data_IF_838515967543
#
_entry.id   IF_838515967543
#
_cell.length_a   1.000
_cell.length_b   1.000
_cell.length_c   1.000
_cell.angle_alpha   90.00
_cell.angle_beta   90.00
_cell.angle_gamma   90.00
#
_symmetry.space_group_name_H-M   'P 1'
#
loop_
_entity.id
_entity.type
_entity.pdbx_description
1 polymer ?
#
# COMPACT_ATOMS: atom_id res chain seq x y z
N UNK A 1 -10.03 -15.15 16.30
CA UNK A 1 -11.03 -16.20 15.17
C UNK A 1 -9.94 -16.58 14.10
N UNK A 2 -9.52 -17.64 14.00
CA UNK A 2 -8.65 -17.98 13.03
C UNK A 2 -9.24 -18.48 11.62
N UNK A 3 -9.09 -17.86 10.57
CA UNK A 3 -9.58 -18.07 9.03
C UNK A 3 -9.59 -19.33 8.24
N UNK A 4 -8.81 -19.92 9.21
CA UNK A 4 -7.92 -21.37 8.92
C UNK A 4 -8.98 -22.09 8.07
N UNK A 5 -9.42 -22.66 6.82
CA UNK A 5 -10.13 -23.58 6.08
C UNK A 5 -9.61 -25.01 6.35
N UNK A 6 -9.22 -25.83 7.96
CA UNK A 6 -9.01 -27.01 7.96
C UNK A 6 -7.82 -27.48 6.79
N UNK A 7 -6.31 -27.22 7.24
CA UNK A 7 -5.37 -27.38 7.00
C UNK A 7 -5.46 -28.83 5.31
N UNK A 8 -5.78 -28.23 4.77
CA UNK A 8 -5.68 -28.88 3.42
C UNK A 8 -4.14 -29.44 3.22
N UNK A 9 -3.58 -30.28 3.34
CA UNK A 9 -2.48 -31.11 3.18
C UNK A 9 -1.56 -30.34 1.62
N UNK A 10 -0.81 -29.85 1.87
CA UNK A 10 -0.41 -29.07 0.42
C UNK A 10 0.79 -28.04 0.53
N UNK A 11 0.82 -26.95 1.92
CA UNK A 11 1.68 -26.04 2.18
C UNK A 11 2.05 -26.36 3.53
N UNK A 12 3.50 -26.68 3.95
CA UNK A 12 4.00 -26.59 5.27
C UNK A 12 3.81 -25.60 6.28
N UNK A 13 2.72 -24.88 5.80
CA UNK A 13 2.63 -23.53 7.09
C UNK A 13 1.34 -23.78 7.70
N UNK A 14 1.98 -24.29 9.17
CA UNK A 14 0.93 -24.60 10.29
C UNK A 14 0.25 -22.82 10.83
N UNK A 15 -0.38 -22.74 10.94
CA UNK A 15 -1.34 -21.54 11.93
C UNK A 15 -0.75 -21.71 13.36
N UNK A 16 -0.46 -20.43 13.52
CA UNK A 16 -0.11 -19.62 14.36
C UNK A 16 -1.17 -19.39 15.61
N UNK A 17 -2.04 -19.78 15.29
CA UNK A 17 -3.61 -19.83 16.39
C UNK A 17 -3.92 -20.96 16.52
N UNK A 18 -3.63 -22.07 16.13
CA UNK A 18 -3.99 -23.51 16.16
C UNK A 18 -2.66 -24.48 16.73
N UNK A 19 -1.08 -24.02 16.19
CA UNK A 19 -0.52 -24.80 17.29
C UNK A 19 0.61 -23.69 18.35
N UNK A 20 1.20 -24.42 19.40
CA UNK A 20 1.83 -23.62 20.09
C UNK A 20 3.20 -22.90 19.30
N UNK A 21 3.76 -22.16 20.16
CA UNK A 21 5.30 -21.55 19.42
C UNK A 21 6.21 -22.96 19.22
N UNK A 22 6.32 -23.74 20.31
CA UNK A 22 7.08 -24.71 20.14
C UNK A 22 7.29 -26.29 19.40
N UNK A 23 5.69 -26.00 18.94
CA UNK A 23 5.66 -26.92 17.39
C UNK A 23 5.97 -25.98 15.83
N UNK A 24 5.61 -24.72 15.76
CA UNK A 24 6.05 -23.94 14.95
C UNK A 24 7.67 -23.99 15.02
N UNK A 25 8.31 -24.17 16.28
CA UNK A 25 9.52 -24.20 15.84
C UNK A 25 10.23 -25.10 15.68
N UNK A 26 9.78 -26.13 15.77
CA UNK A 26 10.44 -27.42 14.99
C UNK A 26 10.13 -27.75 13.59
N UNK A 27 9.09 -27.25 13.18
CA UNK A 27 8.68 -27.85 11.29
C UNK A 27 8.81 -26.47 10.80
N UNK A 28 9.05 -25.20 10.99
CA UNK A 28 9.41 -24.47 10.38
C UNK A 28 10.81 -23.50 10.66
N UNK A 29 11.55 -22.87 9.39
CA UNK A 29 12.86 -22.71 9.28
C UNK A 29 13.07 -21.26 10.67
N UNK A 30 13.35 -21.58 11.29
CA UNK A 30 13.47 -20.64 12.90
C UNK A 30 13.74 -19.16 12.64
N UNK A 31 14.61 -18.72 11.50
CA UNK A 31 14.72 -17.60 11.25
C UNK A 31 13.79 -16.58 10.94
N UNK A 32 13.03 -16.69 9.75
CA UNK A 32 11.86 -16.13 9.41
C UNK A 32 10.90 -15.96 10.44
N UNK A 33 10.09 -16.86 11.28
CA UNK A 33 9.23 -16.51 12.72
C UNK A 33 9.67 -15.71 13.65
N UNK A 34 11.15 -15.64 14.00
CA UNK A 34 11.53 -14.55 14.76
C UNK A 34 12.22 -13.33 14.47
N UNK A 35 12.19 -12.85 13.03
CA UNK A 35 12.73 -12.58 11.98
C UNK A 35 11.28 -11.13 12.02
N UNK A 36 10.14 -12.01 11.65
CA UNK A 36 9.02 -11.09 11.47
C UNK A 36 7.89 -11.08 12.47
N UNK A 37 7.90 -11.88 13.38
CA UNK A 37 6.69 -11.71 14.40
C UNK A 37 6.77 -11.02 15.88
N UNK A 38 6.20 -11.13 16.22
CA UNK A 38 6.01 -10.19 17.94
C UNK A 38 5.15 -10.88 18.47
N UNK A 39 5.41 -11.94 19.11
CA UNK A 39 4.32 -13.31 19.63
C UNK A 39 3.77 -13.49 18.51
N UNK A 40 2.60 -14.14 18.14
CA UNK A 40 1.68 -14.49 17.19
C UNK A 40 1.39 -13.48 16.28
N UNK A 41 1.61 -12.20 16.08
CA UNK A 41 1.52 -11.29 15.15
C UNK A 41 2.29 -10.70 14.69
N UNK A 42 1.87 -11.15 13.38
CA UNK A 42 3.19 -10.60 12.09
C UNK A 42 3.56 -8.78 12.18
N UNK A 43 4.87 -8.78 12.87
CA UNK A 43 5.38 -7.53 13.13
C UNK A 43 5.49 -6.44 12.08
N UNK A 44 5.40 -5.13 11.67
CA UNK A 44 5.38 -4.55 10.92
C UNK A 44 6.71 -3.94 10.60
N UNK A 45 7.44 -3.43 11.67
CA UNK A 45 8.69 -3.20 12.02
C UNK A 45 9.41 -4.16 11.86
N UNK A 46 9.72 -5.05 12.31
CA UNK A 46 10.67 -6.33 12.08
C UNK A 46 10.26 -6.32 10.02
N UNK A 47 9.15 -6.71 9.56
CA UNK A 47 8.89 -7.08 8.20
C UNK A 47 9.72 -5.91 7.71
N UNK A 48 9.53 -4.61 7.89
CA UNK A 48 10.47 -3.58 7.63
C UNK A 48 11.89 -3.70 7.11
N UNK A 49 11.87 -3.78 8.87
CA UNK A 49 13.89 -4.59 8.94
C UNK A 49 14.27 -5.37 8.24
N UNK A 50 13.35 -7.03 7.90
CA UNK A 50 13.91 -7.95 7.10
C UNK A 50 13.69 -7.30 5.68
N UNK A 51 13.01 -7.35 5.34
CA UNK A 51 13.19 -6.02 3.62
C UNK A 51 14.19 -5.62 3.18
N UNK A 52 14.82 -4.34 4.10
CA UNK A 52 15.45 -3.34 4.38
C UNK A 52 16.73 -4.28 3.64
N UNK A 53 17.21 -4.96 5.15
CA UNK A 53 18.27 -6.33 4.74
C UNK A 53 18.45 -6.81 3.44
N UNK A 54 17.33 -7.52 3.28
CA UNK A 54 17.51 -7.62 2.05
C UNK A 54 17.50 -6.92 0.79
N UNK A 55 17.17 -5.99 0.84
CA UNK A 55 17.32 -4.92 -0.30
C UNK A 55 18.53 -4.04 -0.60
N UNK A 56 19.06 -4.14 0.76
CA UNK A 56 20.67 -3.94 1.19
C UNK A 56 21.48 -5.57 0.38
N UNK A 57 21.37 -6.92 0.71
CA UNK A 57 22.06 -7.49 0.67
C UNK A 57 22.13 -8.11 -1.29
N UNK A 58 20.77 -7.90 -1.95
CA UNK A 58 20.65 -7.73 -2.99
C UNK A 58 21.13 -6.48 -3.96
N UNK A 59 20.94 -5.59 -3.55
CA UNK A 59 21.63 -4.27 -4.54
C UNK A 59 22.89 -4.62 -5.27
N UNK A 60 24.18 -5.27 -4.60
CA UNK A 60 24.94 -4.78 -5.19
C UNK A 60 24.50 -5.78 -6.54
N UNK A 61 24.33 -6.97 -6.38
CA UNK A 61 23.88 -8.20 -7.82
C UNK A 61 22.90 -7.52 -8.98
N UNK A 62 22.10 -6.71 -8.47
CA UNK A 62 21.17 -5.97 -9.55
C UNK A 62 22.05 -5.42 -10.65
N UNK A 63 21.99 -5.29 -11.98
CA UNK A 63 22.32 -4.28 -12.84
C UNK A 63 22.11 -2.67 -12.69
N UNK A 64 21.22 -2.73 -12.23
CA UNK A 64 21.17 -1.26 -11.92
C UNK A 64 22.13 -0.92 -11.38
N UNK A 65 22.55 -1.67 -10.24
CA UNK A 65 23.71 -0.84 -9.14
C UNK A 65 24.82 -0.28 -9.85
N UNK A 66 25.20 -0.48 -10.65
CA UNK A 66 26.79 0.22 -11.83
C UNK A 66 26.53 1.35 -11.98
N UNK A 67 25.29 1.69 -12.20
CA UNK A 67 24.70 3.05 -12.52
C UNK A 67 24.48 4.07 -11.69
N UNK A 68 23.19 3.28 -10.99
CA UNK A 68 22.61 3.91 -9.53
C UNK A 68 23.35 3.45 -8.35
N UNK A 69 23.27 4.76 -7.76
CA UNK A 69 24.08 4.53 -5.84
C UNK A 69 21.99 4.36 -5.23
N UNK A 70 22.26 3.45 -4.84
CA UNK A 70 21.16 3.20 -3.50
C UNK A 70 21.64 4.05 -1.97
N UNK A 71 20.72 4.82 -2.01
CA UNK A 71 21.09 5.43 0.12
C UNK A 71 19.72 5.15 0.60
N UNK A 72 19.83 3.67 1.62
CA UNK A 72 18.79 3.32 2.28
C UNK A 72 18.59 4.09 3.62
N UNK A 73 17.09 4.60 3.41
CA UNK A 73 16.94 5.39 5.09
C UNK A 73 16.13 4.50 6.03
N UNK A 74 16.78 4.86 7.11
CA UNK A 74 16.19 4.26 8.61
C UNK A 74 14.82 3.56 8.63
N UNK A 75 14.38 2.42 8.72
CA UNK A 75 13.54 1.75 8.27
C UNK A 75 12.34 1.60 9.59
N UNK A 76 11.12 2.07 9.53
CA UNK A 76 10.09 2.35 10.00
C UNK A 76 8.78 1.30 10.27
N UNK A 77 7.73 2.05 9.85
CA UNK A 77 6.49 1.08 9.21
C UNK A 77 7.12 0.91 7.82
N UNK A 78 7.79 1.43 7.09
CA UNK A 78 7.86 1.50 5.39
C UNK A 78 9.60 1.48 5.35
N UNK A 79 9.70 1.14 4.14
CA UNK A 79 11.17 1.10 3.77
C UNK A 79 11.59 1.96 2.32
N UNK A 80 12.01 3.21 2.97
CA UNK A 80 12.07 4.58 2.47
C UNK A 80 13.83 4.34 1.66
N UNK A 81 14.12 4.89 0.34
CA UNK A 81 15.21 4.64 -0.22
C UNK A 81 15.00 5.61 -1.10
N UNK A 82 16.45 5.96 -1.44
CA UNK A 82 16.93 7.01 -2.42
C UNK A 82 17.80 6.55 -3.53
N UNK A 83 17.27 6.34 -4.94
CA UNK A 83 18.03 5.81 -5.96
C UNK A 83 18.98 6.89 -6.68
N UNK A 84 20.06 6.88 -6.64
CA UNK A 84 21.19 8.52 -7.56
C UNK A 84 21.83 7.75 -8.77
N UNK A 85 21.94 8.75 -9.94
CA UNK A 85 22.82 8.19 -11.10
C UNK A 85 23.66 9.70 -11.01
N UNK A 86 23.49 10.50 -9.99
CA UNK A 86 24.66 11.74 -10.36
C UNK A 86 23.90 12.92 -10.75
N UNK A 87 22.76 12.73 -11.75
CA UNK A 87 21.96 13.33 -12.68
C UNK A 87 20.44 13.51 -12.11
N UNK A 88 19.62 12.51 -11.59
CA UNK A 88 18.68 12.44 -11.31
C UNK A 88 18.44 11.60 -10.19
N UNK A 89 17.49 11.88 -9.21
CA UNK A 89 17.40 11.09 -7.77
C UNK A 89 16.01 10.79 -7.76
N UNK A 90 15.84 9.16 -7.46
CA UNK A 90 14.32 9.30 -6.83
C UNK A 90 14.33 8.83 -5.54
N UNK A 91 12.83 9.17 -4.85
CA UNK A 91 12.56 8.93 -3.13
C UNK A 91 12.18 7.88 -3.57
N UNK A 92 12.12 6.34 -3.18
CA UNK A 92 11.20 5.47 -2.93
C UNK A 92 10.94 4.97 -1.94
N UNK A 93 9.27 5.30 -1.18
CA UNK A 93 8.67 4.99 -0.36
C UNK A 93 8.03 3.08 -0.51
N UNK A 94 8.28 2.21 0.17
CA UNK A 94 7.66 0.73 0.12
C UNK A 94 7.00 0.30 1.38
N UNK A 95 5.51 0.69 1.08
CA UNK A 95 4.51 -0.10 2.14
C UNK A 95 4.30 -1.66 1.72
N UNK A 96 3.84 -2.01 2.82
CA UNK A 96 3.73 -3.56 3.25
C UNK A 96 2.42 -3.57 3.01
N UNK A 97 1.72 -4.98 2.57
CA UNK A 97 0.37 -5.19 2.45
C UNK A 97 0.07 -6.75 2.01
N UNK A 98 -0.83 -6.74 3.42
CA UNK A 98 -1.28 -7.88 3.62
C UNK A 98 -3.02 -8.63 3.07
N UNK A 99 -2.93 -9.46 1.72
CA UNK A 99 -4.15 -9.29 1.71
C UNK A 99 -5.36 -10.08 2.29
N UNK A 100 -6.80 -9.51 2.17
CA UNK A 100 -7.93 -10.06 3.32
C UNK A 100 -8.03 -11.30 2.51
N UNK A 101 -7.85 -11.96 2.59
CA UNK A 101 -8.84 -13.57 1.63
C UNK A 101 -8.28 -12.97 0.41
N UNK A 102 -9.89 -13.48 -0.85
CA UNK A 102 -9.81 -13.15 -1.99
C UNK A 102 -10.10 -11.81 -2.40
N UNK A 103 -9.95 -10.78 -1.57
CA UNK A 103 -10.56 -9.54 -2.05
C UNK A 103 -9.74 -8.71 -2.82
N UNK A 104 -10.02 -7.58 -2.44
CA UNK A 104 -9.60 -5.89 -2.87
C UNK A 104 -9.27 -5.48 -1.67
N UNK A 105 -9.61 -5.91 -0.83
CA UNK A 105 -8.91 -5.30 0.53
C UNK A 105 -7.57 -5.62 1.16
N UNK A 106 -6.95 -5.04 2.32
CA UNK A 106 -5.55 -5.35 2.57
C UNK A 106 -5.36 -4.66 3.91
N UNK A 107 -4.49 -5.14 4.38
CA UNK A 107 -4.28 -4.61 5.86
C UNK A 107 -2.84 -3.78 5.62
N UNK A 108 -2.35 -2.69 5.80
CA UNK A 108 -0.93 -2.33 5.57
C UNK A 108 -0.34 -1.72 6.69
N UNK A 109 1.22 -1.33 6.34
CA UNK A 109 1.46 -1.09 7.01
C UNK A 109 1.81 0.50 7.63
N UNK A 110 1.20 0.91 6.57
CA UNK A 110 1.05 2.55 6.74
C UNK A 110 0.12 3.01 7.98
N UNK A 111 0.43 3.76 8.80
CA UNK A 111 -0.41 4.22 10.27
C UNK A 111 -1.50 5.28 9.74
N UNK A 112 -2.48 4.83 10.76
CA UNK A 112 -3.40 5.79 10.74
C UNK A 112 -3.43 7.34 12.00
N UNK A 113 -2.25 6.72 12.98
CA UNK A 113 -2.14 7.48 14.05
C UNK A 113 -0.66 7.12 14.82
N UNK A 114 -0.33 8.51 14.91
CA UNK A 114 1.26 8.50 15.35
C UNK A 114 1.50 7.50 15.97
N UNK A 115 0.66 6.85 16.91
CA UNK A 115 0.72 6.19 17.90
C UNK A 115 0.42 4.20 17.53
N UNK A 116 0.63 3.81 15.93
CA UNK A 116 -0.03 2.81 16.12
C UNK A 116 1.58 1.15 16.26
N UNK A 117 0.73 0.53 16.84
CA UNK A 117 1.68 -0.57 17.53
C UNK A 117 2.33 -1.21 16.56
N UNK A 118 3.26 -1.65 16.62
CA UNK A 118 4.26 -2.73 15.48
C UNK A 118 2.99 -3.61 14.91
N UNK A 119 2.05 -4.76 15.81
CA UNK A 119 2.03 -5.53 15.48
C UNK A 119 -0.01 -4.85 15.03
N UNK A 120 -0.10 -3.83 14.72
CA UNK A 120 -1.66 -3.67 14.18
C UNK A 120 -1.14 -2.68 12.84
N UNK A 121 -2.03 -3.75 11.50
CA UNK A 121 -2.15 -3.22 10.46
C UNK A 121 -3.16 -2.45 10.03
N UNK A 122 -3.31 -1.23 9.81
CA UNK A 122 -4.73 -0.72 9.07
C UNK A 122 -5.18 -1.57 8.06
N UNK A 123 -6.35 -1.72 7.63
CA UNK A 123 -7.35 -1.68 6.45
C UNK A 123 -6.52 -0.51 5.66
N UNK A 124 -6.65 -0.58 4.09
CA UNK A 124 -6.11 -0.19 3.19
C UNK A 124 -7.29 -0.84 1.67
N UNK A 125 -8.27 0.30 1.44
CA UNK A 125 -8.64 -0.01 0.29
C UNK A 125 -7.80 0.43 -1.26
N UNK A 126 -6.41 0.51 -0.79
CA UNK A 126 -5.91 1.28 -2.07
C UNK A 126 -6.23 0.90 -3.44
N UNK A 127 -5.77 -1.15 -3.44
CA UNK A 127 -6.04 -1.66 -4.79
C UNK A 127 -7.68 -1.70 -5.17
N UNK A 128 -8.28 -1.79 -4.77
CA UNK A 128 -9.77 -1.50 -4.89
C UNK A 128 -10.27 -0.16 -5.39
N UNK A 129 -9.77 1.27 -4.50
CA UNK A 129 -9.78 2.09 -4.98
C UNK A 129 -9.27 2.75 -6.82
N UNK A 130 -7.97 2.23 -6.27
CA UNK A 130 -7.33 2.13 -8.04
C UNK A 130 -8.47 1.17 -9.24
N UNK A 131 -8.63 -0.34 -8.85
CA UNK A 131 -9.79 -0.99 -9.75
C UNK A 131 -10.59 -0.12 -9.55
N UNK A 132 -11.55 1.31 -8.93
CA UNK A 132 -12.50 1.92 -9.30
C UNK A 132 -12.40 2.84 -10.81
N UNK A 133 -10.89 3.44 -10.28
CA UNK A 133 -10.55 4.26 -11.15
C UNK A 133 -10.26 3.44 -12.70
N UNK A 134 -9.67 2.85 -12.57
CA UNK A 134 -9.24 2.20 -14.04
C UNK A 134 -11.05 1.60 -14.36
N UNK A 135 -11.59 1.48 -13.51
CA UNK A 135 -13.18 0.87 -13.76
C UNK A 135 -13.86 2.22 -14.66
N UNK A 136 -13.66 3.45 -14.02
CA UNK A 136 -14.23 4.43 -14.81
C UNK A 136 -13.47 5.35 -15.81
N UNK A 137 -12.32 4.85 -16.03
CA UNK A 137 -11.81 5.50 -17.59
C UNK A 137 -11.76 4.61 -18.69
N UNK A 138 -11.89 3.05 -18.30
CA UNK A 138 -12.46 2.35 -19.50
C UNK A 138 -13.94 2.54 -20.16
N UNK A 139 -14.94 3.12 -19.01
CA UNK A 139 -16.01 3.71 -19.55
C UNK A 139 -15.97 4.84 -19.83
N UNK A 140 -15.10 6.23 -19.49
CA UNK A 140 -15.41 7.01 -19.78
C UNK A 140 -15.10 8.09 -21.07
N UNK A 141 -15.85 8.62 -21.58
CA UNK A 141 -15.86 9.61 -22.84
C UNK A 141 -14.01 9.87 -23.13
N UNK A 142 -13.50 9.94 -24.37
CA UNK A 142 -12.25 10.61 -24.31
C UNK A 142 -11.87 11.70 -23.99
N UNK A 143 -12.53 12.78 -23.91
CA UNK A 143 -12.89 13.93 -23.21
C UNK A 143 -12.95 14.29 -21.82
N UNK A 144 -13.00 13.07 -21.01
CA UNK A 144 -13.63 13.29 -19.21
C UNK A 144 -12.39 13.93 -18.79
N UNK A 145 -12.79 14.58 -18.09
CA UNK A 145 -12.00 15.35 -17.16
C UNK A 145 -12.17 15.03 -15.15
N UNK A 146 -12.23 14.01 -15.06
CA UNK A 146 -13.12 13.88 -13.65
C UNK A 146 -11.45 13.12 -13.30
N UNK A 147 -10.06 12.60 -13.77
CA UNK A 147 -8.67 12.63 -13.53
C UNK A 147 -8.25 14.35 -13.21
N UNK A 148 -8.36 15.30 -14.04
CA UNK A 148 -7.97 16.36 -13.96
C UNK A 148 -8.35 17.69 -12.76
N UNK A 149 -10.07 16.78 -12.26
CA UNK A 149 -10.67 17.64 -11.43
C UNK A 149 -9.58 16.89 -10.13
N UNK A 150 -9.56 15.94 -9.44
CA UNK A 150 -8.88 14.94 -8.67
C UNK A 150 -7.26 15.92 -8.90
N UNK A 151 -6.67 15.87 -9.85
CA UNK A 151 -4.90 16.78 -10.15
C UNK A 151 -5.65 18.13 -9.79
N UNK A 152 -6.44 19.12 -10.04
CA UNK A 152 -6.63 19.98 -9.63
C UNK A 152 -6.50 20.79 -8.38
N UNK A 153 -7.52 19.62 -7.50
CA UNK A 153 -7.68 19.71 -5.75
C UNK A 153 -6.66 19.40 -5.16
N UNK A 154 -5.64 18.12 -5.79
CA UNK A 154 -4.55 17.66 -5.15
C UNK A 154 -4.05 19.29 -4.51
N UNK A 155 -3.53 19.81 -6.14
CA UNK A 155 -2.62 20.77 -6.20
C UNK A 155 -3.00 21.90 -5.43
N UNK A 156 -4.27 22.35 -4.94
CA UNK A 156 -4.79 23.44 -4.42
C UNK A 156 -4.92 23.33 -3.28
N UNK A 157 -4.10 22.22 -2.53
CA UNK A 157 -4.62 21.63 -0.76
C UNK A 157 -3.80 22.90 0.07
N UNK A 158 -2.82 23.65 -0.69
CA UNK A 158 -2.78 24.82 0.32
C UNK A 158 -3.25 26.17 1.02
N UNK A 159 -4.40 25.95 0.06
CA UNK A 159 -5.38 26.52 1.41
C UNK A 159 -7.50 25.82 1.54
N UNK A 160 -7.11 24.77 1.24
CA UNK A 160 -8.64 24.00 1.80
C UNK A 160 -8.47 23.49 2.73
N UNK A 161 -7.42 22.96 3.69
CA UNK A 161 -7.87 22.40 5.05
C UNK A 161 -7.95 20.55 5.09
N UNK A 162 -8.47 20.51 3.55
CA UNK A 162 -8.78 18.85 3.05
C UNK A 162 -6.92 17.58 2.92
N UNK A 163 -7.43 16.87 3.60
CA UNK A 163 -6.46 15.53 3.02
C UNK A 163 -6.53 15.53 1.58
N UNK A 164 -5.52 15.26 1.19
CA UNK A 164 -5.63 14.24 -0.34
C UNK A 164 -6.82 12.77 -0.72
N UNK A 165 -6.54 12.24 0.71
CA UNK A 165 -7.57 11.36 0.57
C UNK A 165 -9.20 11.36 0.40
N UNK A 166 -9.46 12.48 1.14
CA UNK A 166 -10.84 13.29 1.53
C UNK A 166 -10.84 13.62 0.29
N UNK A 167 -10.56 14.60 -0.26
CA UNK A 167 -10.42 15.12 -1.99
C UNK A 167 -10.71 13.44 -2.93
N UNK A 168 -10.38 13.02 -2.91
CA UNK A 168 -10.12 10.96 -3.62
C UNK A 168 -11.52 10.83 -3.52
N UNK A 169 -11.95 11.00 -2.12
CA UNK A 169 -13.00 10.33 -1.78
C UNK A 169 -14.16 10.72 -2.08
N UNK A 170 -14.25 12.15 -2.18
CA UNK A 170 -15.22 12.99 -2.91
C UNK A 170 -15.45 12.77 -4.20
N UNK A 171 -14.45 12.23 -5.15
CA UNK A 171 -14.60 12.28 -6.31
C UNK A 171 -14.81 11.16 -6.59
N UNK A 172 -14.55 10.37 -6.05
CA UNK A 172 -15.34 8.84 -5.93
C UNK A 172 -16.87 8.62 -5.76
N UNK A 173 -17.06 9.02 -4.73
CA UNK A 173 -18.53 9.37 -4.50
C UNK A 173 -19.66 10.02 -5.64
N UNK A 174 -19.12 11.44 -6.18
CA UNK A 174 -19.38 12.08 -7.04
C UNK A 174 -19.48 11.25 -8.79
N UNK A 175 -18.24 10.33 -8.85
CA UNK A 175 -18.23 9.54 -9.85
C UNK A 175 -19.30 7.78 -9.75
N UNK A 176 -19.98 7.89 -8.44
CA UNK A 176 -20.74 6.71 -7.97
C UNK A 176 -22.02 7.23 -8.26
N UNK A 177 -22.44 8.33 -8.35
CA UNK A 177 -23.92 9.01 -8.37
C UNK A 177 -24.22 10.02 -9.94
N UNK A 178 -22.99 10.25 -10.29
CA UNK A 178 -22.83 10.75 -11.56
C UNK A 178 -22.48 9.99 -13.29
N UNK A 179 -23.27 10.01 -13.70
CA UNK A 179 -22.94 9.78 -15.41
C UNK A 179 -21.57 10.21 -15.69
N UNK A 180 -20.84 9.03 -16.40
CA UNK A 180 -18.78 9.90 -16.23
C UNK A 180 -19.05 10.49 -17.58
N UNK A 181 -20.31 10.52 -18.57
CA UNK A 181 -20.86 11.70 -19.35
C UNK A 181 -20.71 13.10 -19.08
N UNK A 182 -20.83 13.56 -18.15
CA UNK A 182 -21.22 14.53 -17.35
C UNK A 182 -19.77 14.94 -16.65
N UNK A 183 -18.82 14.69 -17.02
CA UNK A 183 -17.62 14.93 -16.43
C UNK A 183 -16.52 15.48 -17.58
N UNK A 184 -17.35 15.85 -19.12
CA UNK A 184 -16.69 16.48 -20.21
C UNK A 184 -16.51 17.65 -20.09
N UNK A 185 -15.61 18.80 -20.46
CA UNK A 185 -15.90 20.04 -20.36
C UNK A 185 -16.34 20.80 -20.06
N UNK A 186 -17.78 21.15 -20.54
CA UNK A 186 -18.93 21.50 -20.77
C UNK A 186 -19.19 21.65 -19.60
N UNK A 187 -18.86 20.84 -18.34
CA UNK A 187 -19.29 20.48 -17.22
C UNK A 187 -18.37 20.73 -15.52
N UNK A 188 -17.14 21.14 -16.63
CA UNK A 188 -15.84 21.15 -15.43
C UNK A 188 -16.12 22.16 -14.42
N UNK A 189 -16.42 22.96 -14.36
CA UNK A 189 -17.05 24.46 -13.84
C UNK A 189 -17.98 23.55 -12.41
N UNK A 190 -18.69 23.22 -12.74
CA UNK A 190 -19.83 22.75 -12.04
C UNK A 190 -19.73 21.31 -11.37
N UNK A 191 -18.69 20.77 -11.66
CA UNK A 191 -17.91 19.30 -11.09
C UNK A 191 -17.17 19.73 -10.25
N UNK A 192 -16.46 21.03 -10.15
CA UNK A 192 -15.40 21.88 -9.18
C UNK A 192 -15.79 22.55 -8.24
N UNK A 193 -17.37 22.94 -8.63
CA UNK A 193 -18.66 23.05 -7.34
C UNK A 193 -19.25 22.45 -6.84
N UNK A 194 -18.95 21.16 -7.18
CA UNK A 194 -19.59 20.19 -6.09
C UNK A 194 -18.88 18.93 -5.85
N UNK A 195 -17.28 19.56 -5.87
CA UNK A 195 -16.20 19.06 -5.01
C UNK A 195 -16.05 20.17 -3.86
#
# INVERSE_FOLDING_TARGET
ECTCTSERQGENMLCFLHHPEEELRRHQDPSLLHSLCTGSYLDVEKTARWFYQLVRAIWPALRESHHWHLVLLPPRRSCQFKVTNGRESYRIEMLFGVQQGNSDVFVSSQPRQAHTSSTIWPESYAVAEMKFFRYIARRAPPDSLHLKCLQFFTRLQLGLGFSTYTIKTIVMHLLSILPVSQWRRRHFVRRLMDI
#
